data_IF_046914330612
#
_entry.id   IF_046914330612
#
_cell.length_a   1.000
_cell.length_b   1.000
_cell.length_c   1.000
_cell.angle_alpha   90.00
_cell.angle_beta   90.00
_cell.angle_gamma   90.00
#
_symmetry.space_group_name_H-M   'P 1'
#
loop_
_entity.id
_entity.type
_entity.pdbx_description
1 polymer ?
#
# COMPACT_ATOMS: atom_id res chain seq x y z
N UNK A 1 -25.05 -40.14 27.78
CA UNK A 1 -24.37 -38.52 27.42
C UNK A 1 -22.63 -38.81 26.76
N UNK A 2 -22.52 -39.37 25.48
CA UNK A 2 -21.20 -39.87 25.00
C UNK A 2 -20.76 -38.40 25.57
N UNK A 3 -19.23 -38.49 25.96
CA UNK A 3 -18.11 -37.95 26.25
C UNK A 3 -17.49 -37.86 24.85
N UNK A 4 -17.19 -36.60 23.99
CA UNK A 4 -16.33 -36.65 23.19
C UNK A 4 -15.38 -36.06 23.19
N UNK A 5 -14.30 -36.65 22.79
CA UNK A 5 -12.64 -36.89 22.93
C UNK A 5 -12.12 -35.52 21.67
N UNK A 6 -12.96 -34.77 20.68
CA UNK A 6 -12.76 -34.13 19.67
C UNK A 6 -13.79 -32.85 20.13
N UNK A 7 -13.01 -31.71 19.52
CA UNK A 7 -13.38 -30.72 19.08
C UNK A 7 -14.37 -29.86 18.25
N UNK A 8 -15.69 -29.27 18.30
CA UNK A 8 -17.03 -29.24 17.58
C UNK A 8 -16.04 -28.29 16.95
N UNK A 9 -15.49 -27.23 17.11
CA UNK A 9 -15.07 -25.88 17.17
C UNK A 9 -14.09 -26.12 15.26
N UNK A 10 -13.90 -27.22 15.25
CA UNK A 10 -13.01 -27.53 14.30
C UNK A 10 -13.59 -29.18 13.38
N UNK A 11 -14.87 -28.96 13.18
CA UNK A 11 -15.74 -29.75 12.58
C UNK A 11 -15.55 -29.27 10.84
N UNK A 12 -15.44 -28.06 10.69
CA UNK A 12 -15.11 -27.49 9.21
C UNK A 12 -13.56 -27.16 9.63
N UNK A 13 -13.02 -27.12 8.41
CA UNK A 13 -11.74 -26.77 8.14
C UNK A 13 -12.01 -25.27 7.23
N UNK A 14 -11.47 -24.03 7.90
CA UNK A 14 -11.68 -22.74 7.27
C UNK A 14 -11.04 -22.71 5.64
N UNK A 15 -9.99 -23.48 5.65
CA UNK A 15 -9.47 -23.50 4.49
C UNK A 15 -9.88 -24.19 3.32
N UNK A 16 -11.37 -25.12 3.67
CA UNK A 16 -12.05 -25.70 2.51
C UNK A 16 -12.89 -25.30 2.18
N UNK A 17 -13.54 -24.12 2.95
CA UNK A 17 -14.50 -22.81 2.60
C UNK A 17 -13.64 -21.51 1.70
N UNK A 18 -12.94 -21.44 2.39
CA UNK A 18 -11.89 -20.20 2.16
C UNK A 18 -10.54 -20.66 1.89
N UNK A 19 -9.82 -21.26 0.81
CA UNK A 19 -8.53 -21.45 0.37
C UNK A 19 -7.85 -20.80 0.49
N UNK A 20 -8.18 -19.12 -0.52
CA UNK A 20 -7.49 -18.11 0.14
C UNK A 20 -8.38 -17.29 1.13
N UNK A 21 -6.94 -16.76 2.04
CA UNK A 21 -7.22 -16.29 3.92
C UNK A 21 -8.14 -15.20 3.17
N UNK A 22 -8.09 -14.49 2.21
CA UNK A 22 -8.55 -13.24 2.10
C UNK A 22 -10.15 -13.43 1.44
N UNK A 23 -10.34 -14.39 1.20
CA UNK A 23 -11.99 -14.89 1.07
C UNK A 23 -13.11 -14.51 2.13
N UNK A 24 -12.48 -15.28 3.21
CA UNK A 24 -13.22 -14.92 4.34
C UNK A 24 -13.45 -13.75 4.31
N UNK A 25 -15.00 -13.61 4.48
CA UNK A 25 -15.87 -12.68 5.17
C UNK A 25 -15.23 -12.05 6.66
N UNK A 26 -15.24 -10.88 6.37
CA UNK A 26 -14.99 -9.95 7.80
C UNK A 26 -15.80 -10.19 9.19
N UNK A 27 -15.29 -10.47 10.04
CA UNK A 27 -16.24 -11.14 11.54
C UNK A 27 -16.31 -9.32 12.26
N UNK A 28 -17.50 -9.07 13.00
CA UNK A 28 -19.18 -9.88 12.47
C UNK A 28 -19.24 -9.30 11.20
N UNK A 29 -20.28 -10.08 10.50
CA UNK A 29 -20.67 -9.63 8.99
C UNK A 29 -21.43 -8.77 9.70
N UNK A 30 -22.39 -7.99 9.10
CA UNK A 30 -23.18 -6.44 9.32
C UNK A 30 -23.86 -6.91 8.11
N UNK A 31 -25.47 -6.61 8.81
CA UNK A 31 -26.33 -6.45 7.41
C UNK A 31 -26.02 -5.11 6.15
N UNK A 32 -25.71 -4.22 6.72
CA UNK A 32 -25.48 -2.63 6.05
C UNK A 32 -24.14 -2.00 6.66
N UNK A 33 -23.59 -1.40 5.83
CA UNK A 33 -22.39 -0.91 5.55
C UNK A 33 -22.86 0.26 7.09
N UNK A 34 -23.77 0.98 7.63
CA UNK A 34 -23.95 1.69 8.39
C UNK A 34 -23.70 0.92 9.30
N UNK A 35 -24.00 0.04 9.82
CA UNK A 35 -23.67 -1.14 11.14
C UNK A 35 -21.80 -0.56 10.94
N UNK A 36 -21.59 -1.25 10.15
CA UNK A 36 -20.48 -1.44 9.91
C UNK A 36 -19.05 -0.25 10.47
N UNK A 37 -19.41 0.79 10.25
CA UNK A 37 -19.04 2.13 10.24
C UNK A 37 -18.79 2.64 12.08
N UNK A 38 -20.04 2.14 12.42
CA UNK A 38 -20.53 2.56 13.89
C UNK A 38 -19.71 1.53 14.62
N UNK A 39 -19.54 0.31 14.52
CA UNK A 39 -18.98 -0.54 15.46
C UNK A 39 -17.37 -0.50 15.10
N UNK A 40 -16.70 -0.58 16.32
CA UNK A 40 -15.06 -1.01 16.69
C UNK A 40 -14.57 -2.15 15.39
N UNK A 41 -13.36 -1.85 14.71
CA UNK A 41 -13.13 -3.11 14.27
C UNK A 41 -12.71 -4.04 15.33
N UNK A 42 -13.15 -5.24 14.80
CA UNK A 42 -12.76 -6.54 15.67
C UNK A 42 -11.68 -6.93 15.50
N UNK A 43 -11.41 -7.40 16.81
CA UNK A 43 -9.39 -7.14 16.49
C UNK A 43 -9.10 -9.09 16.82
N UNK A 44 -8.16 -9.16 16.05
CA UNK A 44 -7.34 -10.89 16.13
C UNK A 44 -7.76 -11.16 17.84
N UNK A 45 -7.55 -10.46 18.81
CA UNK A 45 -7.51 -10.81 20.23
C UNK A 45 -9.21 -11.49 20.51
N UNK A 46 -9.86 -10.13 20.25
CA UNK A 46 -11.27 -10.74 20.08
C UNK A 46 -11.90 -11.40 19.39
N UNK A 47 -10.91 -11.90 18.56
CA UNK A 47 -11.63 -12.94 17.88
C UNK A 47 -11.23 -14.58 18.41
N UNK A 48 -9.93 -14.61 18.72
CA UNK A 48 -9.70 -15.34 19.54
C UNK A 48 -10.48 -15.72 21.06
N UNK A 49 -10.68 -15.00 21.98
CA UNK A 49 -11.54 -14.16 22.74
C UNK A 49 -13.16 -15.14 22.92
N UNK A 50 -13.40 -14.90 21.73
CA UNK A 50 -14.99 -15.34 21.26
C UNK A 50 -14.76 -16.81 20.49
N UNK A 51 -13.99 -16.89 20.26
CA UNK A 51 -13.75 -18.53 19.69
C UNK A 51 -13.65 -19.32 20.89
N UNK A 52 -12.44 -18.88 21.82
CA UNK A 52 -12.35 -19.72 23.12
C UNK A 52 -14.11 -20.00 24.08
N UNK A 53 -14.71 -18.58 23.92
CA UNK A 53 -15.98 -19.07 24.70
C UNK A 53 -16.94 -20.16 23.89
N UNK A 54 -16.81 -19.88 22.88
CA UNK A 54 -17.82 -20.85 21.42
C UNK A 54 -17.16 -22.27 22.41
N UNK A 55 -15.95 -22.14 22.05
CA UNK A 55 -15.22 -23.41 22.45
C UNK A 55 -15.54 -24.09 23.60
N UNK A 56 -15.65 -23.82 24.67
CA UNK A 56 -16.33 -23.93 25.99
C UNK A 56 -17.89 -24.39 26.38
N UNK A 57 -18.34 -23.10 25.55
CA UNK A 57 -19.83 -23.92 24.99
C UNK A 57 -20.28 -25.43 24.78
N UNK A 58 -19.54 -25.28 23.50
CA UNK A 58 -19.85 -26.24 22.22
C UNK A 58 -19.50 -27.57 22.97
N UNK A 59 -18.15 -27.62 23.65
CA UNK A 59 -17.38 -28.84 24.39
C UNK A 59 -18.11 -29.06 25.69
N UNK A 60 -18.83 -28.50 26.23
CA UNK A 60 -19.34 -28.61 27.63
C UNK A 60 -18.91 -28.63 28.60
N UNK A 61 -17.91 -27.45 28.79
CA UNK A 61 -16.17 -26.85 29.52
C UNK A 61 -15.01 -27.61 29.48
N UNK A 62 -14.96 -28.61 28.24
CA UNK A 62 -13.94 -29.23 28.22
C UNK A 62 -12.93 -28.35 27.18
N UNK A 63 -11.65 -28.17 28.38
CA UNK A 63 -10.84 -27.32 27.32
C UNK A 63 -9.57 -27.98 26.39
N UNK A 64 -9.33 -29.06 26.49
CA UNK A 64 -8.44 -30.26 26.27
C UNK A 64 -8.69 -31.09 25.42
N UNK A 65 -9.31 -30.86 24.59
CA UNK A 65 -9.94 -31.93 22.94
C UNK A 65 -9.24 -31.62 22.02
N UNK A 66 -8.49 -32.68 21.37
CA UNK A 66 -8.10 -32.75 20.00
C UNK A 66 -9.05 -32.24 19.03
N UNK A 67 -8.36 -32.61 17.64
CA UNK A 67 -9.19 -31.63 16.67
C UNK A 67 -9.79 -33.14 16.18
N UNK A 68 -10.99 -32.94 15.52
CA UNK A 68 -11.65 -34.48 14.77
C UNK A 68 -10.47 -34.88 13.40
N UNK A 69 -10.86 -35.97 13.43
CA UNK A 69 -10.36 -36.95 12.66
C UNK A 69 -11.47 -36.73 11.28
N UNK A 70 -11.47 -36.82 10.21
CA UNK A 70 -12.16 -36.91 8.89
C UNK A 70 -13.78 -37.33 9.41
N UNK A 71 -13.61 -39.14 9.36
CA UNK A 71 -14.63 -39.52 9.66
C UNK A 71 -15.72 -38.68 11.05
N UNK A 72 -15.00 -38.43 12.29
CA UNK A 72 -15.54 -37.69 13.32
C UNK A 72 -15.86 -35.98 12.47
N UNK A 73 -15.47 -35.89 11.80
CA UNK A 73 -15.81 -34.35 11.27
C UNK A 73 -17.33 -34.73 10.14
N UNK A 74 -16.91 -35.64 9.46
CA UNK A 74 -18.51 -35.87 8.89
C UNK A 74 -19.14 -36.59 9.66
N UNK A 75 -19.29 -37.29 10.53
CA UNK A 75 -20.15 -38.15 11.26
C UNK A 75 -20.47 -36.19 12.25
N UNK A 76 -20.10 -35.80 12.84
CA UNK A 76 -20.86 -34.16 13.42
C UNK A 76 -21.40 -33.35 12.59
N UNK A 77 -20.67 -33.18 11.02
CA UNK A 77 -21.82 -32.22 10.39
C UNK A 77 -22.85 -33.26 10.15
N UNK A 78 -23.09 -34.11 9.74
CA UNK A 78 -24.10 -35.21 9.42
C UNK A 78 -25.04 -35.09 10.60
N UNK A 79 -24.45 -35.23 11.91
CA UNK A 79 -25.34 -34.80 13.20
C UNK A 79 -25.87 -33.29 13.33
N UNK A 80 -25.09 -32.11 13.25
CA UNK A 80 -25.63 -31.21 13.53
C UNK A 80 -26.27 -30.39 12.16
N UNK A 81 -26.22 -30.67 11.38
CA UNK A 81 -26.35 -30.04 9.83
C UNK A 81 -27.17 -31.00 8.96
N UNK A 82 -27.99 -31.04 8.06
CA UNK A 82 -28.38 -31.11 7.34
C UNK A 82 -28.55 -29.84 5.95
N UNK A 83 -28.64 -30.66 4.60
CA UNK A 83 -29.30 -30.01 2.90
C UNK A 83 -30.51 -29.11 3.25
N UNK A 84 -30.23 -27.85 2.87
CA UNK A 84 -31.32 -26.79 3.12
C UNK A 84 -31.02 -25.60 2.49
N UNK A 85 -32.39 -24.53 3.00
CA UNK A 85 -31.92 -23.13 3.09
C UNK A 85 -31.49 -22.09 4.84
N UNK A 86 -30.53 -21.99 5.08
CA UNK A 86 -30.36 -21.60 6.34
C UNK A 86 -31.34 -20.61 6.48
N UNK A 87 -31.98 -20.48 7.79
CA UNK A 87 -32.81 -19.64 8.25
C UNK A 87 -31.99 -18.14 8.77
N UNK A 88 -30.55 -18.43 9.41
CA UNK A 88 -29.57 -17.46 9.54
C UNK A 88 -29.50 -16.91 8.32
N UNK A 89 -29.35 -15.55 7.85
CA UNK A 89 -28.67 -14.86 6.13
C UNK A 89 -26.73 -15.13 6.16
N UNK A 90 -26.96 -14.94 7.20
CA UNK A 90 -24.84 -15.22 7.47
C UNK A 90 -24.47 -15.75 7.28
N UNK A 91 -25.42 -17.38 7.28
CA UNK A 91 -24.17 -18.81 6.25
C UNK A 91 -24.41 -18.95 5.24
N UNK A 92 -25.00 -17.74 4.43
CA UNK A 92 -24.88 -17.55 2.91
C UNK A 92 -23.93 -16.75 2.52
N UNK A 93 -22.96 -15.79 3.22
CA UNK A 93 -22.39 -15.09 3.18
C UNK A 93 -21.06 -15.80 3.52
N UNK A 94 -21.09 -16.94 4.27
CA UNK A 94 -20.29 -17.77 4.38
C UNK A 94 -19.75 -19.39 3.76
N UNK A 95 -20.77 -19.41 2.70
CA UNK A 95 -20.86 -20.39 1.74
C UNK A 95 -21.27 -21.37 2.14
N UNK A 96 -22.12 -21.49 3.76
CA UNK A 96 -22.53 -22.18 4.10
C UNK A 96 -24.35 -22.22 2.94
N UNK A 97 -24.58 -21.51 2.27
CA UNK A 97 -26.05 -21.43 2.24
C UNK A 97 -26.71 -22.53 1.47
N UNK A 98 -26.46 -23.93 1.81
CA UNK A 98 -26.90 -25.22 1.46
C UNK A 98 -26.99 -25.76 2.28
N UNK A 99 -26.66 -25.55 3.65
CA UNK A 99 -27.23 -26.07 5.27
C UNK A 99 -27.66 -24.90 5.82
N UNK A 100 -28.68 -26.48 7.00
CA UNK A 100 -29.41 -25.42 7.65
C UNK A 100 -29.31 -26.60 9.10
N UNK A 101 -29.33 -25.89 10.29
CA UNK A 101 -29.40 -27.29 11.39
C UNK A 101 -29.96 -28.03 11.27
N UNK A 102 -29.53 -29.43 11.66
CA UNK A 102 -30.49 -30.57 11.80
C UNK A 102 -31.53 -30.74 12.44
N UNK A 103 -31.73 -29.90 13.27
CA UNK A 103 -32.77 -29.49 14.24
C UNK A 103 -32.74 -28.22 14.71
N UNK A 104 -34.27 -27.91 14.74
CA UNK A 104 -34.66 -26.24 15.15
C UNK A 104 -33.99 -25.53 15.86
N UNK A 105 -33.91 -26.42 17.44
CA UNK A 105 -33.58 -25.59 18.70
C UNK A 105 -31.88 -25.83 18.75
N UNK A 106 -31.08 -26.41 17.85
CA UNK A 106 -29.92 -26.64 18.00
C UNK A 106 -28.95 -25.24 17.85
N UNK A 107 -28.80 -24.80 18.98
CA UNK A 107 -27.72 -23.55 18.85
C UNK A 107 -26.26 -24.12 18.76
N UNK A 108 -26.19 -25.05 18.91
CA UNK A 108 -24.60 -26.03 18.79
C UNK A 108 -24.33 -25.60 17.61
N UNK A 109 -25.38 -25.59 15.86
CA UNK A 109 -25.00 -25.63 14.81
C UNK A 109 -24.53 -24.23 14.43
N UNK A 110 -24.75 -23.02 15.22
CA UNK A 110 -24.78 -21.83 14.68
C UNK A 110 -23.58 -21.61 15.41
N UNK A 111 -23.82 -21.87 16.90
CA UNK A 111 -22.20 -22.05 17.76
C UNK A 111 -20.79 -22.68 16.82
N UNK A 112 -20.98 -23.89 15.92
CA UNK A 112 -20.21 -24.58 14.99
C UNK A 112 -19.51 -23.57 13.83
N UNK A 113 -20.82 -23.44 13.05
CA UNK A 113 -20.53 -22.25 12.19
C UNK A 113 -19.74 -20.87 12.13
N UNK A 114 -20.04 -20.04 13.58
CA UNK A 114 -19.62 -19.19 14.04
C UNK A 114 -18.28 -19.48 14.25
N UNK A 115 -17.63 -20.34 15.12
CA UNK A 115 -16.28 -20.71 15.34
C UNK A 115 -15.50 -20.97 13.91
N UNK A 116 -15.84 -21.76 12.83
CA UNK A 116 -15.07 -21.78 11.64
C UNK A 116 -15.08 -20.64 10.99
N UNK A 117 -15.72 -19.33 10.95
CA UNK A 117 -15.98 -18.01 11.08
C UNK A 117 -15.01 -17.53 11.54
N UNK A 118 -14.58 -17.44 12.75
CA UNK A 118 -13.56 -16.76 13.64
C UNK A 118 -12.19 -17.40 13.59
N UNK A 119 -11.52 -18.71 12.96
CA UNK A 119 -11.12 -19.41 12.41
C UNK A 119 -10.34 -18.89 11.54
N UNK A 120 -11.15 -18.35 10.28
CA UNK A 120 -11.32 -18.27 8.93
C UNK A 120 -10.63 -16.72 8.87
N UNK A 121 -11.68 -16.04 10.01
CA UNK A 121 -10.83 -14.24 9.74
C UNK A 121 -9.92 -14.38 10.83
N UNK A 122 -9.27 -15.12 11.91
CA UNK A 122 -7.79 -15.05 12.19
C UNK A 122 -6.82 -15.58 11.41
N UNK A 123 -7.01 -16.54 10.25
CA UNK A 123 -5.89 -17.27 9.29
C UNK A 123 -6.00 -15.49 8.16
N UNK A 124 -7.23 -15.15 8.19
CA UNK A 124 -7.19 -13.54 7.48
C UNK A 124 -6.16 -13.16 7.96
N UNK A 125 -6.32 -11.92 9.48
CA UNK A 125 -5.51 -11.14 10.03
C UNK A 125 -4.01 -11.33 9.69
N UNK A 126 -3.72 -12.88 10.01
CA UNK A 126 -2.52 -13.39 10.46
C UNK A 126 -1.83 -13.20 9.13
N UNK A 127 -2.20 -13.64 7.78
CA UNK A 127 -1.91 -13.48 6.70
C UNK A 127 -1.52 -11.70 6.02
N UNK A 128 -2.34 -11.07 6.56
CA UNK A 128 -2.47 -9.46 6.32
C UNK A 128 -1.43 -8.81 7.13
N UNK A 129 -1.07 -9.77 8.02
CA UNK A 129 0.13 -9.01 9.39
C UNK A 129 1.25 -9.14 8.60
N UNK A 130 1.88 -10.72 8.11
CA UNK A 130 2.78 -11.20 7.35
C UNK A 130 3.14 -10.36 6.23
N UNK A 131 2.05 -9.82 5.47
CA UNK A 131 2.23 -9.07 4.36
C UNK A 131 2.81 -8.06 4.09
N UNK A 132 2.08 -7.49 5.64
CA UNK A 132 2.32 -6.19 5.85
C UNK A 132 3.90 -6.09 6.58
N UNK A 133 4.83 -6.86 6.97
CA UNK A 133 5.70 -6.94 7.20
C UNK A 133 7.00 -7.16 6.12
N UNK A 134 6.25 -8.30 5.17
CA UNK A 134 7.43 -8.61 4.11
C UNK A 134 6.91 -6.77 3.23
N UNK A 135 6.44 -6.66 3.01
CA UNK A 135 6.25 -5.30 2.76
C UNK A 135 6.50 -3.81 3.12
N UNK A 136 7.23 -3.96 4.33
CA UNK A 136 8.14 -3.19 5.19
C UNK A 136 9.22 -3.17 4.94
N UNK A 137 9.86 -4.99 4.88
CA UNK A 137 10.80 -5.07 4.78
C UNK A 137 11.55 -4.84 3.68
N UNK A 138 10.92 -4.74 2.65
CA UNK A 138 11.10 -4.48 0.92
C UNK A 138 10.74 -3.12 0.72
N UNK A 139 9.66 -2.31 1.67
CA UNK A 139 10.63 -0.66 1.29
C UNK A 139 11.66 -0.26 2.35
N UNK A 140 12.16 -0.98 3.47
CA UNK A 140 13.21 -0.58 3.82
C UNK A 140 14.40 -1.05 3.11
N UNK A 141 14.56 -2.33 2.02
CA UNK A 141 15.59 -2.81 1.68
C UNK A 141 15.60 -1.20 0.08
N UNK A 142 14.66 -0.87 -0.18
CA UNK A 142 14.45 -0.15 -1.32
C UNK A 142 14.96 1.17 -1.03
N UNK A 143 14.69 1.85 -0.02
CA UNK A 143 15.10 2.93 0.76
C UNK A 143 16.72 2.64 1.26
N UNK A 144 16.74 1.94 1.44
CA UNK A 144 18.42 1.28 1.95
C UNK A 144 19.23 1.60 0.76
N UNK A 145 19.15 0.77 -0.72
CA UNK A 145 19.68 0.56 -1.60
C UNK A 145 19.73 2.32 -2.26
N UNK A 146 18.38 2.74 -2.48
CA UNK A 146 17.96 4.72 -2.93
C UNK A 146 19.47 5.31 -1.85
N UNK A 147 19.33 5.39 -0.49
CA UNK A 147 20.65 5.84 -0.02
C UNK A 147 21.81 5.95 -0.11
N UNK A 148 22.33 4.65 -0.38
CA UNK A 148 23.67 4.03 -1.00
C UNK A 148 23.98 4.22 -2.28
N UNK A 149 23.07 4.35 -2.99
CA UNK A 149 23.07 5.24 -5.08
C UNK A 149 23.25 6.59 -4.75
N UNK A 150 22.67 6.92 -3.75
CA UNK A 150 22.59 8.25 -3.90
C UNK A 150 24.31 8.84 -3.36
N UNK A 151 24.42 7.91 -1.91
CA UNK A 151 25.98 8.72 -1.05
C UNK A 151 26.98 8.31 -2.20
N UNK A 152 26.77 7.13 -3.16
CA UNK A 152 28.22 6.51 -3.75
C UNK A 152 27.95 7.86 -5.61
N UNK A 153 26.61 8.30 -5.23
CA UNK A 153 26.84 9.16 -6.71
C UNK A 153 26.85 10.73 -6.65
N UNK A 154 25.71 11.48 -5.59
CA UNK A 154 25.82 12.47 -5.47
C UNK A 154 27.23 13.26 -5.31
N UNK A 155 27.99 13.09 -4.77
CA UNK A 155 29.37 13.55 -4.93
C UNK A 155 29.93 13.70 -6.55
N UNK A 156 29.97 12.36 -7.13
CA UNK A 156 30.19 13.10 -8.18
C UNK A 156 29.49 13.74 -9.50
N UNK A 157 28.10 13.73 -9.28
CA UNK A 157 27.27 14.69 -10.17
C UNK A 157 27.50 15.78 -9.82
N UNK A 158 27.43 16.30 -8.40
CA UNK A 158 27.80 17.89 -8.15
C UNK A 158 28.77 18.35 -8.43
N UNK A 159 30.23 17.36 -8.86
CA UNK A 159 31.18 17.76 -9.13
C UNK A 159 31.37 18.47 -10.31
N UNK A 160 30.44 17.42 -10.97
CA UNK A 160 30.42 17.84 -12.51
C UNK A 160 29.48 19.15 -13.35
N UNK A 161 28.46 18.75 -11.96
CA UNK A 161 27.59 20.09 -12.18
C UNK A 161 28.67 21.64 -11.91
N UNK A 162 28.97 21.62 -10.71
CA UNK A 162 29.85 22.44 -10.33
C UNK A 162 30.84 23.02 -11.44
N UNK A 163 31.52 21.54 -12.25
CA UNK A 163 32.88 22.27 -13.63
C UNK A 163 31.67 22.43 -14.46
N UNK A 164 30.64 22.11 -15.20
CA UNK A 164 29.76 22.65 -15.88
C UNK A 164 29.18 24.16 -16.06
N UNK A 165 28.76 24.43 -14.56
CA UNK A 165 28.72 25.89 -14.20
C UNK A 165 29.61 27.08 -14.62
N UNK A 166 31.12 26.37 -14.28
CA UNK A 166 32.09 27.48 -14.48
C UNK A 166 32.49 27.15 -16.08
N UNK A 167 32.05 25.85 -16.98
CA UNK A 167 32.12 26.34 -18.11
C UNK A 167 31.20 27.25 -19.22
N UNK A 168 29.92 26.91 -18.44
CA UNK A 168 28.95 28.14 -18.25
C UNK A 168 29.23 29.48 -18.32
N UNK A 169 29.73 29.87 -17.31
CA UNK A 169 30.48 30.94 -17.17
C UNK A 169 31.17 31.39 -17.99
N UNK A 170 32.16 30.27 -17.76
CA UNK A 170 33.55 31.19 -19.02
C UNK A 170 33.19 31.54 -20.58
N UNK A 171 31.79 30.62 -20.92
CA UNK A 171 31.40 30.95 -22.44
C UNK A 171 30.59 32.02 -22.22
N UNK A 172 29.82 32.67 -21.13
CA UNK A 172 29.00 33.40 -21.53
C UNK A 172 29.82 35.06 -21.32
N UNK A 173 31.44 35.22 -20.41
CA UNK A 173 32.05 35.71 -20.64
C UNK A 173 32.94 36.27 -22.05
N UNK A 174 33.02 35.15 -22.72
CA UNK A 174 32.98 35.36 -24.16
C UNK A 174 32.27 36.10 -25.10
N UNK A 175 31.70 35.43 -24.80
CA UNK A 175 30.42 35.92 -25.51
C UNK A 175 29.90 37.93 -25.42
N UNK A 176 30.47 37.75 -24.39
CA UNK A 176 30.51 39.46 -23.74
C UNK A 176 31.35 40.30 -24.33
N UNK A 177 32.51 39.56 -24.26
CA UNK A 177 34.04 40.03 -25.02
C UNK A 177 33.79 40.39 -26.44
N UNK A 178 33.11 39.07 -27.13
CA UNK A 178 32.99 39.42 -28.61
C UNK A 178 32.00 40.40 -29.09
N UNK A 179 31.24 40.61 -28.08
CA UNK A 179 30.42 41.54 -28.51
C UNK A 179 30.40 42.75 -28.68
N UNK A 180 31.46 42.98 -26.84
CA UNK A 180 32.11 44.32 -26.93
C UNK A 180 32.84 45.28 -27.82
N UNK A 181 33.82 43.67 -28.34
CA UNK A 181 35.16 43.88 -29.54
C UNK A 181 34.32 44.50 -30.56
N UNK A 182 33.02 43.51 -31.47
CA UNK A 182 32.56 44.15 -32.45
C UNK A 182 32.17 45.47 -32.58
N UNK A 183 31.51 45.68 -31.29
CA UNK A 183 30.84 47.14 -30.65
C UNK A 183 31.70 48.19 -31.00
N UNK A 184 32.99 48.03 -30.98
CA UNK A 184 34.14 48.93 -30.28
C UNK A 184 34.53 48.87 -32.16
N UNK A 185 34.62 48.04 -32.81
CA UNK A 185 35.04 48.20 -33.88
C UNK A 185 33.54 49.21 -35.03
N UNK A 186 32.82 48.71 -34.79
CA UNK A 186 31.19 49.61 -35.56
C UNK A 186 31.35 51.51 -34.79
N UNK A 187 31.74 51.98 -33.75
CA UNK A 187 31.99 52.95 -33.09
C UNK A 187 33.07 53.40 -33.49
N UNK A 188 34.55 52.88 -33.99
CA UNK A 188 35.50 53.01 -34.48
C UNK A 188 35.15 53.79 -36.14
N UNK A 189 34.65 52.90 -36.64
CA UNK A 189 34.37 53.22 -38.14
C UNK A 189 33.08 54.33 -37.78
N UNK A 190 32.24 54.52 -37.53
CA UNK A 190 31.13 55.62 -37.44
C UNK A 190 31.79 57.17 -37.01
N UNK A 191 32.66 56.75 -36.18
CA UNK A 191 33.44 57.85 -35.61
C UNK A 191 34.50 58.26 -36.88
N UNK A 192 34.97 57.96 -37.85
CA UNK A 192 36.20 58.18 -38.44
C UNK A 192 35.02 58.68 -39.82
N UNK A 193 33.73 58.15 -39.94
CA UNK A 193 33.50 58.66 -40.82
C UNK A 193 33.01 60.20 -40.75
N UNK A 194 32.31 60.14 -39.15
CA UNK A 194 31.95 61.45 -38.95
C UNK A 194 32.44 62.52 -38.97
N UNK A 195 34.05 62.20 -38.38
CA UNK A 195 35.09 63.02 -38.07
C UNK A 195 35.41 63.37 -39.88
N UNK A 196 35.83 62.81 -40.92
CA UNK A 196 35.71 62.64 -42.44
C UNK A 196 34.44 63.70 -42.98
N UNK A 197 33.57 63.96 -42.51
CA UNK A 197 32.04 64.46 -42.76
C UNK A 197 32.60 65.79 -42.43
N UNK A 198 32.75 66.00 -40.76
CA UNK A 198 32.68 67.05 -40.58
C UNK A 198 34.06 67.96 -41.04
N UNK A 199 35.50 67.44 -41.37
CA UNK A 199 36.51 67.85 -41.75
C UNK A 199 36.01 68.55 -42.86
N UNK A 200 35.16 67.81 -43.89
CA UNK A 200 34.72 68.26 -45.81
C UNK A 200 34.19 69.74 -45.40
N UNK A 201 32.70 69.32 -44.44
CA UNK A 201 31.75 70.35 -44.16
C UNK A 201 32.80 71.57 -43.52
N UNK A 202 33.36 71.83 -42.30
CA UNK A 202 34.39 72.56 -41.75
C UNK A 202 35.20 73.26 -43.03
N UNK A 203 35.91 72.60 -43.41
CA UNK A 203 36.50 73.20 -45.11
C UNK A 203 35.73 74.12 -45.80
N UNK A 204 34.62 73.32 -46.19
CA UNK A 204 33.76 74.36 -46.98
C UNK A 204 32.98 75.92 -46.50
N UNK A 205 32.57 75.51 -44.99
CA UNK A 205 32.81 76.85 -44.29
C UNK A 205 33.48 77.63 -43.44
N UNK A 206 34.93 77.09 -44.08
CA UNK A 206 36.26 78.17 -43.70
C UNK A 206 36.00 78.33 -41.79
N UNK A 207 35.49 77.42 -41.19
CA UNK A 207 35.90 77.17 -39.86
C UNK A 207 36.91 75.80 -39.13
N UNK A 208 37.06 76.11 -38.18
CA UNK A 208 37.75 75.27 -37.75
C UNK A 208 36.85 73.81 -37.07
N UNK A 209 37.57 72.51 -37.05
CA UNK A 209 37.04 71.46 -36.30
C UNK A 209 37.29 71.63 -34.51
N UNK A 210 36.27 71.24 -33.63
CA UNK A 210 36.65 71.26 -32.43
C UNK A 210 37.40 69.72 -32.18
N UNK A 211 38.62 70.30 -30.96
CA UNK A 211 39.40 68.92 -30.85
C UNK A 211 38.31 67.92 -30.33
N UNK A 212 38.58 66.41 -30.78
CA UNK A 212 37.84 65.52 -30.09
C UNK A 212 39.22 65.05 -29.05
#
# INVERSE_FOLDING_TARGET
>A
MTIRDYDLTQVFDPSDLWPNENDCPDYPIFENEQSRTMNPPFTRQDAMNSLMRIRYTLNKGTEDLRPPSKAEAEEAKARYFKSGTPTNWRWNNLGLGHLQPARLDNDDADLIVTAVHLRGFIRKIDAKLDRKLDERADRERAARSALADYAANAPRVKAELDSLAEAAARHQQRMGDEQAFYRTQELRRSLSELQTKATAAAKTLGVDLPAI
#
